data_IF_242391068475
#
_entry.id   IF_242391068475
#
_cell.length_a   1.000
_cell.length_b   1.000
_cell.length_c   1.000
_cell.angle_alpha   90.00
_cell.angle_beta   90.00
_cell.angle_gamma   90.00
#
_symmetry.space_group_name_H-M   'P 1'
#
loop_
_entity.id
_entity.type
_entity.pdbx_description
1 polymer ?
#
# COMPACT_ATOMS: atom_id res chain seq x y z
N UNK A 1 -15.99 7.54 20.70
CA UNK A 1 -15.87 6.19 19.79
C UNK A 1 -14.36 6.18 19.50
N UNK A 2 -13.67 4.40 19.27
CA UNK A 2 -12.50 3.96 19.65
C UNK A 2 -12.38 4.04 18.27
N UNK A 3 -11.95 4.81 17.37
CA UNK A 3 -10.97 4.38 16.36
C UNK A 3 -10.12 2.78 16.52
N UNK A 4 -10.32 1.76 16.09
CA UNK A 4 -9.30 0.46 15.98
C UNK A 4 -8.20 0.69 15.23
N UNK A 5 -6.93 1.22 15.49
CA UNK A 5 -6.09 1.21 14.25
C UNK A 5 -6.45 -0.37 13.76
N UNK A 6 -6.66 0.11 12.58
CA UNK A 6 -6.77 -1.23 11.34
C UNK A 6 -5.59 -1.60 10.32
N UNK A 7 -4.69 -2.42 11.09
CA UNK A 7 -3.75 -2.67 10.14
C UNK A 7 -4.29 -3.29 8.65
N UNK A 8 -3.36 -2.57 7.93
CA UNK A 8 -3.29 -2.85 6.49
C UNK A 8 -2.15 -3.59 5.91
N UNK A 9 -2.78 -5.12 5.48
CA UNK A 9 -1.52 -5.81 4.82
C UNK A 9 -1.64 -6.16 3.70
N UNK A 10 -0.54 -5.53 2.97
CA UNK A 10 -0.14 -5.79 1.41
C UNK A 10 0.86 -6.71 1.35
N UNK A 11 0.87 -7.56 0.12
CA UNK A 11 1.89 -8.51 -0.10
C UNK A 11 3.52 -7.85 -0.97
N UNK A 12 4.32 -7.79 0.25
CA UNK A 12 5.19 -6.84 -0.62
C UNK A 12 6.29 -7.31 -1.83
N UNK A 13 6.06 -8.74 -2.25
CA UNK A 13 6.44 -9.20 -3.59
C UNK A 13 5.31 -8.18 -4.35
N UNK A 14 4.46 -8.46 -4.33
CA UNK A 14 3.66 -7.66 -5.31
C UNK A 14 3.87 -5.79 -5.36
N UNK A 15 3.87 -5.22 -4.21
CA UNK A 15 4.72 -4.02 -4.18
C UNK A 15 6.01 -3.73 -5.26
N UNK A 16 6.85 -4.83 -4.61
CA UNK A 16 8.22 -4.68 -5.11
C UNK A 16 8.16 -5.10 -6.98
N UNK A 17 7.18 -6.08 -7.09
CA UNK A 17 7.05 -6.26 -8.76
C UNK A 17 6.55 -5.00 -9.56
N UNK A 18 5.14 -4.37 -9.03
CA UNK A 18 4.82 -3.14 -9.41
C UNK A 18 5.46 -1.66 -9.60
N UNK A 19 6.61 -1.66 -8.20
CA UNK A 19 7.42 -0.58 -8.64
C UNK A 19 8.79 -0.96 -9.47
N UNK A 20 8.82 -2.18 -9.58
CA UNK A 20 9.93 -2.74 -10.78
C UNK A 20 11.02 -3.15 -10.15
N UNK A 21 10.85 -3.24 -8.71
CA UNK A 21 12.03 -3.63 -7.91
C UNK A 21 11.83 -5.59 -7.34
N UNK A 22 13.83 -5.63 -6.69
CA UNK A 22 13.65 -7.09 -6.34
C UNK A 22 12.88 -6.73 -5.23
N UNK A 23 12.43 -8.14 -4.54
CA UNK A 23 11.48 -7.77 -3.38
C UNK A 23 12.77 -7.70 -2.00
N UNK A 24 14.16 -8.14 -2.22
CA UNK A 24 15.30 -7.90 -0.98
C UNK A 24 15.54 -6.29 -1.26
N UNK A 25 15.52 -5.95 -2.17
CA UNK A 25 15.93 -4.50 -2.48
C UNK A 25 14.81 -3.55 -2.10
N UNK A 26 13.69 -3.99 -2.57
CA UNK A 26 12.15 -3.14 -1.83
C UNK A 26 12.32 -3.52 0.06
N UNK A 27 12.80 -4.30 0.36
CA UNK A 27 12.60 -4.72 1.89
C UNK A 27 13.53 -3.61 2.77
N UNK A 28 14.86 -3.81 1.92
CA UNK A 28 16.09 -2.75 2.47
C UNK A 28 15.65 -1.73 1.94
N UNK A 29 15.59 -0.95 1.27
CA UNK A 29 14.88 0.40 0.87
C UNK A 29 13.33 0.91 1.95
N UNK A 30 12.70 0.05 2.32
CA UNK A 30 11.46 -0.01 3.26
C UNK A 30 12.34 0.26 4.46
N UNK A 31 13.23 -0.72 4.85
CA UNK A 31 13.80 -0.48 6.59
C UNK A 31 14.79 0.77 6.89
N UNK A 32 15.21 1.25 5.23
CA UNK A 32 16.19 2.25 5.21
C UNK A 32 15.27 3.63 5.44
N UNK A 33 14.07 3.63 5.42
CA UNK A 33 12.97 5.07 5.01
C UNK A 33 12.68 5.49 3.56
N UNK A 34 13.32 4.74 2.54
CA UNK A 34 13.20 5.15 1.22
C UNK A 34 12.29 5.16 0.23
N UNK A 35 11.22 4.07 1.09
CA UNK A 35 9.65 4.11 0.31
C UNK A 35 8.73 5.09 0.88
N UNK A 36 8.25 5.32 0.86
CA UNK A 36 7.34 6.27 1.01
C UNK A 36 5.75 5.73 0.90
N UNK A 37 5.07 5.72 1.82
CA UNK A 37 3.86 4.85 2.15
C UNK A 37 2.50 5.99 1.98
N UNK A 38 1.82 6.30 1.27
CA UNK A 38 0.32 7.33 1.38
C UNK A 38 -0.61 6.34 1.33
N UNK A 39 -1.04 5.84 2.91
CA UNK A 39 -2.50 5.77 2.85
C UNK A 39 -4.01 6.34 2.76
N UNK A 40 -4.54 6.10 2.37
CA UNK A 40 -5.91 7.09 2.17
C UNK A 40 -7.37 6.10 2.52
N UNK A 41 -8.01 6.49 3.64
CA UNK A 41 -9.54 5.81 3.39
C UNK A 41 -10.39 6.44 2.85
N UNK A 42 -11.64 5.63 2.29
CA UNK A 42 -12.07 5.64 1.24
C UNK A 42 -13.37 6.49 2.40
N UNK A 43 -14.33 7.17 1.89
CA UNK A 43 -15.79 7.89 2.43
C UNK A 43 -16.69 7.54 1.48
N UNK A 44 -17.28 8.13 1.87
CA UNK A 44 -19.18 7.73 1.18
C UNK A 44 -18.88 6.86 0.64
N UNK A 45 -19.17 6.40 -1.00
CA UNK A 45 -19.45 5.41 -2.11
C UNK A 45 -18.39 4.21 -1.66
N UNK A 46 -17.04 4.78 -1.03
CA UNK A 46 -15.40 4.05 -0.74
C UNK A 46 -15.60 3.65 0.86
N UNK A 47 -16.52 4.07 1.44
CA UNK A 47 -16.31 3.94 2.59
C UNK A 47 -16.50 2.50 2.91
N UNK A 48 -15.33 2.14 4.03
CA UNK A 48 -14.45 1.16 4.36
C UNK A 48 -13.41 -0.09 3.61
N UNK A 49 -13.17 1.37 2.09
CA UNK A 49 -11.87 0.92 1.61
C UNK A 49 -10.93 1.55 2.05
N UNK A 50 -9.20 1.23 1.34
CA UNK A 50 -8.29 2.05 1.66
C UNK A 50 -7.60 2.08 0.45
N UNK A 51 -7.13 3.06 0.48
CA UNK A 51 -5.93 3.31 -0.81
C UNK A 51 -4.45 3.24 -0.35
N UNK A 52 -3.62 2.43 -0.56
CA UNK A 52 -2.03 2.40 -0.05
C UNK A 52 -1.06 2.80 -1.69
N UNK A 53 -0.76 4.07 -1.48
CA UNK A 53 0.52 4.10 -2.21
C UNK A 53 1.75 4.13 -2.16
N UNK A 54 2.89 3.25 -2.30
CA UNK A 54 3.80 3.11 -2.37
C UNK A 54 4.78 4.03 -3.39
N UNK A 55 5.91 4.90 -2.82
CA UNK A 55 6.43 5.75 -3.74
C UNK A 55 8.13 5.56 -3.88
N UNK A 56 8.44 5.45 -4.96
CA UNK A 56 10.16 5.06 -5.39
C UNK A 56 10.77 6.04 -6.29
N UNK A 57 11.04 6.57 -5.85
CA UNK A 57 11.76 7.88 -7.15
C UNK A 57 10.36 8.31 -8.13
N UNK A 58 10.35 8.70 -9.32
CA UNK A 58 9.39 8.48 -10.48
C UNK A 58 8.55 7.09 -10.45
N UNK A 59 8.56 6.29 -9.63
CA UNK A 59 8.11 4.62 -9.59
C UNK A 59 7.04 4.82 -7.93
N UNK A 60 6.04 4.35 -8.56
CA UNK A 60 5.05 4.01 -7.68
C UNK A 60 3.75 2.41 -7.87
N UNK A 61 3.49 2.27 -7.11
CA UNK A 61 2.47 0.74 -6.81
C UNK A 61 1.15 2.02 -5.87
N UNK A 62 0.48 0.98 -6.67
CA UNK A 62 -1.38 1.25 -6.27
C UNK A 62 -2.09 0.51 -5.97
N UNK A 63 -2.98 0.36 -4.57
CA UNK A 63 -3.31 -0.65 -4.27
C UNK A 63 -4.61 -0.32 -3.58
N UNK A 64 -5.55 -1.08 -4.03
CA UNK A 64 -6.62 -0.43 -2.60
C UNK A 64 -6.90 -1.78 -2.16
N UNK A 65 -7.32 -1.79 -0.91
CA UNK A 65 -7.95 -2.84 -0.36
C UNK A 65 -9.49 -2.58 0.19
N UNK A 66 -10.09 -3.76 0.21
CA UNK A 66 -11.37 -3.57 0.55
C UNK A 66 -11.90 -3.80 2.25
N UNK A 67 -13.01 -3.66 2.93
CA UNK A 67 -13.02 -4.03 4.21
C UNK A 67 -13.13 -5.41 4.61
N UNK A 68 -13.14 -6.50 3.88
CA UNK A 68 -12.30 -7.64 4.19
C UNK A 68 -10.83 -8.05 4.00
N UNK A 69 -10.17 -6.85 4.00
CA UNK A 69 -8.99 -6.52 3.94
C UNK A 69 -7.99 -7.74 2.47
N UNK A 70 -9.32 -7.71 1.08
CA UNK A 70 -9.11 -7.96 -0.14
C UNK A 70 -7.84 -6.84 -0.99
N UNK A 71 -6.58 -7.31 -1.65
CA UNK A 71 -5.58 -6.16 -2.67
C UNK A 71 -6.20 -6.50 -3.41
N UNK A 72 -6.27 -5.18 -4.16
CA UNK A 72 -6.53 -4.84 -5.83
C UNK A 72 -5.35 -4.04 -6.24
N UNK A 73 -5.19 -4.24 -7.21
CA UNK A 73 -4.07 -3.07 -7.85
C UNK A 73 -4.69 -2.34 -8.56
N UNK A 74 -4.23 -0.79 -8.33
CA UNK A 74 -4.98 0.09 -8.83
C UNK A 74 -3.76 0.93 -10.02
N UNK A 75 -4.62 1.49 -11.06
CA UNK A 75 -3.88 2.52 -11.98
C UNK A 75 -3.05 3.77 -11.33
#
# INVERSE_FOLDING_TARGET
MNATAQSLEIDGVLVARTIGLEVAAFRQLMADGKISVLCERGTGEDAGSYRATFYYGKQRARFIVDAHGRTQEAP
#
